data_IF_914553389652
#
_entry.id   IF_914553389652
#
_cell.length_a   1.000
_cell.length_b   1.000
_cell.length_c   1.000
_cell.angle_alpha   90.00
_cell.angle_beta   90.00
_cell.angle_gamma   90.00
#
_symmetry.space_group_name_H-M   'P 1'
#
loop_
_entity.id
_entity.type
_entity.pdbx_description
1 polymer ?
#
# COMPACT_ATOMS: atom_id res chain seq x y z
N UNK A 1 -11.67 -15.23 5.60
CA UNK A 1 -10.68 -14.67 7.01
C UNK A 1 -10.13 -16.01 7.06
N UNK A 2 -8.74 -16.53 6.80
CA UNK A 2 -7.98 -17.37 7.13
C UNK A 2 -7.27 -17.35 8.29
N UNK A 3 -7.16 -16.04 9.27
CA UNK A 3 -6.91 -15.76 10.40
C UNK A 3 -7.48 -16.52 11.43
N UNK A 4 -8.69 -16.69 11.12
CA UNK A 4 -9.65 -17.64 12.35
C UNK A 4 -10.24 -19.05 11.28
N UNK A 5 -9.31 -19.16 10.24
CA UNK A 5 -9.87 -21.04 9.62
C UNK A 5 -11.01 -20.96 8.84
N UNK A 6 -11.13 -19.59 8.67
CA UNK A 6 -12.50 -19.55 7.39
C UNK A 6 -12.31 -19.13 6.00
N UNK A 7 -13.01 -19.72 5.08
CA UNK A 7 -13.10 -19.49 4.06
C UNK A 7 -13.89 -19.73 3.16
N UNK A 8 -14.59 -18.75 2.30
CA UNK A 8 -15.97 -19.47 1.71
C UNK A 8 -15.65 -18.25 -0.07
N UNK A 9 -14.68 -17.88 -0.37
CA UNK A 9 -15.16 -17.27 -1.46
C UNK A 9 -13.32 -16.78 -2.24
N UNK A 10 -13.73 -17.33 -3.62
CA UNK A 10 -11.89 -17.36 -4.13
C UNK A 10 -10.96 -16.25 -3.51
N UNK A 11 -9.64 -16.70 -3.74
CA UNK A 11 -8.34 -15.66 -3.70
C UNK A 11 -8.71 -14.84 -4.82
N UNK A 12 -8.62 -13.58 -4.83
CA UNK A 12 -8.53 -12.77 -6.35
C UNK A 12 -9.42 -11.48 -6.34
N UNK A 13 -10.85 -11.95 -5.58
CA UNK A 13 -11.92 -10.71 -5.47
C UNK A 13 -12.01 -10.02 -5.04
N UNK A 14 -10.67 -9.17 -4.55
CA UNK A 14 -10.54 -7.64 -4.07
C UNK A 14 -11.41 -6.20 -4.37
N UNK A 15 -12.06 -6.67 -5.83
CA UNK A 15 -12.78 -5.78 -6.87
C UNK A 15 -14.75 -5.79 -7.09
N UNK A 16 -14.72 -6.97 -6.19
CA UNK A 16 -16.37 -7.16 -5.81
C UNK A 16 -16.65 -6.70 -4.37
N UNK A 17 -15.96 -6.09 -3.58
CA UNK A 17 -16.29 -5.99 -2.45
C UNK A 17 -17.18 -4.28 -2.65
N UNK A 18 -18.14 -4.56 -2.98
CA UNK A 18 -19.47 -3.40 -2.86
C UNK A 18 -20.23 -3.31 -1.51
N UNK A 19 -19.70 -3.02 -0.65
CA UNK A 19 -20.23 -3.11 0.95
C UNK A 19 -21.74 -3.03 1.06
N UNK A 20 -22.33 -3.74 0.00
CA UNK A 20 -24.30 -2.83 -0.38
C UNK A 20 -24.73 -4.00 -0.65
N UNK A 21 -24.03 -4.88 -1.81
CA UNK A 21 -24.39 -5.74 -2.77
C UNK A 21 -25.44 -7.41 -1.57
N UNK A 22 -26.77 -6.92 -1.90
CA UNK A 22 -27.55 -7.74 -1.13
C UNK A 22 -28.06 -9.53 -1.55
N UNK A 23 -26.78 -10.04 -2.35
CA UNK A 23 -26.90 -11.30 -2.43
C UNK A 23 -25.79 -11.82 -1.09
N UNK A 24 -24.29 -11.25 -1.80
CA UNK A 24 -23.52 -11.92 -0.54
C UNK A 24 -23.12 -10.91 0.85
N UNK A 25 -22.34 -11.28 2.05
CA UNK A 25 -22.95 -10.41 3.42
C UNK A 25 -21.44 -9.65 3.39
N UNK A 26 -21.22 -8.56 2.39
CA UNK A 26 -20.79 -8.02 1.82
C UNK A 26 -19.32 -7.56 3.26
N UNK A 27 -17.97 -7.11 3.21
CA UNK A 27 -16.87 -7.22 4.19
C UNK A 27 -16.57 -7.22 5.07
N UNK A 28 -17.75 -6.27 5.94
CA UNK A 28 -17.72 -6.80 7.50
C UNK A 28 -19.16 -7.66 7.72
N UNK A 29 -19.60 -8.06 7.18
CA UNK A 29 -20.72 -8.95 6.78
C UNK A 29 -20.27 -10.28 7.09
N UNK A 30 -18.99 -10.39 6.39
CA UNK A 30 -17.86 -12.04 5.89
C UNK A 30 -17.05 -12.02 7.37
N UNK A 31 -17.08 -10.75 8.16
CA UNK A 31 -15.87 -10.93 9.06
C UNK A 31 -17.13 -10.93 10.54
N UNK A 32 -18.03 -11.03 10.68
CA UNK A 32 -18.47 -11.13 11.67
C UNK A 32 -19.13 -12.70 11.15
N UNK A 33 -19.63 -13.15 10.31
CA UNK A 33 -20.10 -14.41 10.35
C UNK A 33 -19.44 -15.44 9.84
N UNK A 34 -17.61 -15.22 9.92
CA UNK A 34 -16.85 -15.71 10.31
C UNK A 34 -16.39 -16.07 11.41
N UNK A 35 -16.45 -15.20 12.38
CA UNK A 35 -16.63 -15.86 13.62
C UNK A 35 -17.19 -17.11 14.61
N UNK A 36 -18.84 -17.48 13.63
CA UNK A 36 -18.84 -18.63 13.57
C UNK A 36 -18.53 -19.58 13.40
N UNK A 37 -17.66 -19.74 12.22
CA UNK A 37 -17.13 -20.78 12.00
C UNK A 37 -15.58 -21.08 12.06
N UNK A 38 -14.69 -20.68 13.44
CA UNK A 38 -14.11 -20.20 13.68
C UNK A 38 -12.98 -21.46 14.24
N UNK A 39 -11.89 -21.64 13.22
CA UNK A 39 -11.03 -23.16 13.65
C UNK A 39 -9.81 -22.32 14.61
N UNK A 40 -10.19 -23.13 15.90
CA UNK A 40 -9.83 -23.02 17.41
C UNK A 40 -7.49 -22.90 16.84
N UNK A 41 -7.73 -24.19 16.09
CA UNK A 41 -6.35 -24.45 16.02
C UNK A 41 -5.24 -23.10 14.73
N UNK A 42 -6.33 -22.14 14.09
CA UNK A 42 -5.87 -21.58 13.19
C UNK A 42 -6.06 -20.26 14.08
N UNK A 43 -6.46 -20.05 14.72
CA UNK A 43 -7.03 -18.73 15.84
C UNK A 43 -5.31 -19.03 16.46
N UNK A 44 -5.31 -19.92 16.91
CA UNK A 44 -3.74 -20.18 18.21
C UNK A 44 -2.60 -19.97 17.19
N UNK A 45 -2.67 -20.58 15.84
CA UNK A 45 -1.34 -20.46 14.97
C UNK A 45 -1.17 -18.91 15.08
N UNK A 46 -2.40 -18.48 14.54
CA UNK A 46 -2.62 -16.65 14.30
C UNK A 46 -1.72 -15.80 15.51
N UNK A 47 -2.26 -16.26 16.72
CA UNK A 47 -2.15 -15.48 18.03
C UNK A 47 -0.52 -15.70 18.52
N UNK A 48 -0.13 -17.30 18.18
CA UNK A 48 1.60 -17.08 18.26
C UNK A 48 2.41 -16.38 17.44
N UNK A 49 1.74 -16.63 15.80
CA UNK A 49 2.44 -15.91 14.92
C UNK A 49 2.77 -14.28 15.17
N UNK A 50 1.62 -13.84 15.80
CA UNK A 50 1.54 -12.04 16.07
C UNK A 50 2.32 -11.78 16.86
N UNK A 51 2.57 -12.83 17.97
CA UNK A 51 3.27 -12.67 19.61
C UNK A 51 4.87 -12.80 19.04
N UNK A 52 4.95 -13.82 18.33
CA UNK A 52 6.57 -13.85 17.43
C UNK A 52 7.02 -12.30 16.90
N UNK A 53 5.97 -12.16 15.79
CA UNK A 53 6.28 -10.75 15.33
C UNK A 53 6.60 -9.58 15.96
N UNK A 54 5.41 -9.72 16.68
CA UNK A 54 5.52 -8.10 17.93
C UNK A 54 6.54 -8.35 18.65
N UNK A 55 7.12 -9.47 19.21
CA UNK A 55 8.40 -9.60 20.10
C UNK A 55 10.14 -9.69 19.13
N UNK A 56 9.77 -9.76 17.95
CA UNK A 56 11.19 -9.48 16.92
C UNK A 56 10.86 -7.83 16.90
N UNK A 57 9.92 -7.50 16.81
CA UNK A 57 9.49 -5.97 16.48
C UNK A 57 10.05 -4.90 17.85
N UNK A 58 9.52 -5.81 19.48
CA UNK A 58 10.09 -5.14 20.25
C UNK A 58 11.50 -5.19 20.79
N UNK A 59 11.63 -6.80 21.08
CA UNK A 59 13.21 -7.04 21.37
C UNK A 59 14.54 -6.85 20.20
N UNK A 60 15.27 -5.68 20.58
CA UNK A 60 16.68 -5.12 19.84
C UNK A 60 17.25 -6.63 20.02
N UNK A 61 17.47 -7.95 20.79
CA UNK A 61 18.41 -9.22 20.60
C UNK A 61 17.74 -9.58 19.10
N UNK A 62 16.66 -9.75 19.06
CA UNK A 62 15.97 -10.55 17.73
C UNK A 62 16.16 -10.10 16.68
N UNK A 63 16.51 -8.76 16.81
CA UNK A 63 16.85 -7.72 15.66
C UNK A 63 18.33 -7.91 14.95
N UNK A 64 19.01 -8.10 16.13
CA UNK A 64 20.56 -8.80 15.71
C UNK A 64 20.66 -9.92 15.06
N UNK A 65 20.10 -10.86 15.52
CA UNK A 65 19.65 -12.24 14.18
C UNK A 65 19.59 -11.78 13.28
N UNK A 66 20.11 -11.26 12.21
CA UNK A 66 20.39 -10.81 10.76
C UNK A 66 20.15 -12.15 9.40
N UNK A 67 20.29 -13.59 10.35
CA UNK A 67 20.21 -14.54 9.69
C UNK A 67 18.56 -15.42 9.92
N UNK A 68 17.90 -14.68 10.75
CA UNK A 68 16.60 -15.20 11.11
C UNK A 68 15.66 -13.91 10.77
N UNK A 69 14.98 -13.68 9.83
CA UNK A 69 13.92 -12.96 9.79
C UNK A 69 12.55 -13.46 10.71
N UNK A 70 11.85 -12.37 11.39
CA UNK A 70 10.73 -12.90 12.04
C UNK A 70 9.60 -13.44 11.09
N UNK A 71 9.35 -13.17 10.12
CA UNK A 71 8.52 -13.74 9.14
C UNK A 71 8.95 -15.27 9.06
N UNK A 72 9.90 -15.80 8.85
CA UNK A 72 10.66 -17.17 8.66
C UNK A 72 10.18 -18.05 9.73
N UNK A 73 10.46 -17.39 11.07
CA UNK A 73 10.15 -17.81 12.31
C UNK A 73 8.81 -18.03 12.60
N UNK A 74 8.09 -17.15 11.99
CA UNK A 74 6.54 -17.86 11.89
C UNK A 74 6.30 -18.75 11.41
N UNK A 75 6.40 -18.47 10.19
CA UNK A 75 6.08 -19.82 8.84
C UNK A 75 6.46 -21.28 9.78
N UNK A 76 8.16 -21.20 10.20
CA UNK A 76 8.70 -22.55 10.57
C UNK A 76 8.00 -22.49 12.04
N UNK A 77 7.82 -22.15 12.86
CA UNK A 77 6.63 -22.51 13.69
C UNK A 77 5.44 -22.81 13.70
N UNK A 78 4.74 -22.04 12.28
CA UNK A 78 3.25 -22.95 12.20
C UNK A 78 3.36 -23.92 11.65
N UNK A 79 4.40 -24.31 10.89
CA UNK A 79 4.14 -25.47 10.29
C UNK A 79 4.30 -26.42 11.77
N UNK A 80 5.52 -26.32 12.52
CA UNK A 80 5.91 -26.95 13.77
C UNK A 80 4.76 -27.48 14.65
N UNK A 81 3.78 -26.07 14.74
CA UNK A 81 2.21 -26.55 15.67
C UNK A 81 1.37 -27.20 15.42
N UNK A 82 1.54 -26.98 13.38
CA UNK A 82 -0.13 -27.81 13.03
C UNK A 82 0.65 -29.20 12.83
N UNK A 83 1.53 -29.49 12.50
CA UNK A 83 2.05 -31.21 12.91
C UNK A 83 2.16 -31.62 14.34
N UNK A 84 2.29 -31.11 15.06
CA UNK A 84 1.90 -31.70 16.84
C UNK A 84 0.03 -31.61 16.87
N UNK A 85 -0.66 -30.87 15.89
CA UNK A 85 -1.80 -30.45 16.31
C UNK A 85 -2.35 -31.83 15.82
N UNK A 86 -1.86 -32.27 14.42
CA UNK A 86 -1.99 -33.54 13.68
C UNK A 86 -1.57 -34.93 14.63
N UNK A 87 -0.56 -34.77 15.36
CA UNK A 87 -0.08 -36.05 15.92
C UNK A 87 -0.71 -35.87 17.44
N UNK A 88 -1.42 -35.10 18.30
CA UNK A 88 -1.30 -35.41 19.47
C UNK A 88 -3.41 -35.06 19.28
N UNK A 89 -3.60 -33.65 18.66
CA UNK A 89 -4.57 -33.02 19.01
C UNK A 89 -5.43 -32.95 17.12
N UNK A 90 -5.72 -33.89 16.28
CA UNK A 90 -6.71 -33.90 15.17
C UNK A 90 -7.67 -33.28 14.86
N UNK A 91 -8.57 -32.82 16.06
CA UNK A 91 -9.10 -31.79 16.53
C UNK A 91 -9.03 -30.02 15.85
N UNK A 92 -7.60 -29.79 16.33
CA UNK A 92 -7.10 -28.59 16.06
C UNK A 92 -5.92 -28.77 14.81
N UNK A 93 -6.01 -29.91 13.85
CA UNK A 93 -5.03 -29.55 12.96
C UNK A 93 -5.45 -28.81 11.85
N UNK A 94 -5.07 -28.07 11.38
CA UNK A 94 -5.34 -27.07 10.11
C UNK A 94 -5.24 -28.34 8.87
N UNK A 95 -5.99 -28.32 8.12
CA UNK A 95 -5.95 -29.46 6.61
C UNK A 95 -6.61 -28.60 5.46
N UNK A 96 -6.70 -29.36 4.66
CA UNK A 96 -7.50 -28.88 3.05
C UNK A 96 -7.03 -27.75 2.70
N UNK A 97 -8.04 -26.76 2.27
CA UNK A 97 -7.53 -25.45 1.64
C UNK A 97 -7.48 -24.40 2.63
N UNK A 98 -7.20 -24.35 3.96
CA UNK A 98 -6.26 -23.27 4.74
C UNK A 98 -4.71 -24.00 5.14
N UNK A 99 -4.25 -24.99 4.47
CA UNK A 99 -2.81 -24.79 3.70
C UNK A 99 -2.61 -23.54 2.69
N UNK A 100 -1.22 -23.52 2.24
CA UNK A 100 -0.58 -22.95 1.33
C UNK A 100 -0.58 -24.20 0.14
N UNK A 101 -1.40 -24.14 -1.01
CA UNK A 101 -1.13 -24.72 -2.10
C UNK A 101 -0.31 -24.40 -3.06
N UNK A 102 0.75 -24.79 -3.16
CA UNK A 102 1.61 -24.78 -4.14
C UNK A 102 1.77 -25.99 -4.91
N UNK A 103 1.07 -25.95 -7.11
CA UNK A 103 1.04 -26.76 -7.32
C UNK A 103 2.39 -27.40 -8.00
N UNK A 104 2.31 -28.96 -8.26
CA UNK A 104 3.87 -29.56 -8.41
C UNK A 104 4.72 -28.71 -9.79
N UNK A 105 5.66 -28.53 -10.12
CA UNK A 105 6.44 -27.92 -11.07
C UNK A 105 5.86 -28.78 -12.64
N UNK A 106 6.09 -29.61 -12.87
CA UNK A 106 5.41 -30.62 -13.17
C UNK A 106 4.02 -30.06 -13.97
N UNK A 107 3.02 -29.68 -12.72
CA UNK A 107 1.65 -29.04 -13.41
C UNK A 107 1.81 -27.72 -14.27
N UNK A 108 2.88 -27.13 -13.51
CA UNK A 108 3.16 -25.86 -14.01
C UNK A 108 3.08 -25.57 -14.93
N UNK A 109 4.43 -26.03 -15.68
CA UNK A 109 4.65 -26.50 -16.94
C UNK A 109 3.25 -26.92 -17.80
N UNK A 110 2.56 -27.98 -17.47
CA UNK A 110 1.63 -28.87 -18.26
C UNK A 110 0.52 -27.85 -18.78
N UNK A 111 0.01 -26.36 -17.35
CA UNK A 111 -1.14 -25.74 -17.14
C UNK A 111 -0.87 -24.20 -18.12
N UNK A 112 0.68 -24.20 -18.43
CA UNK A 112 0.92 -23.06 -18.73
C UNK A 112 0.06 -22.63 -20.38
N UNK A 113 -0.55 -21.94 -20.21
CA UNK A 113 -1.80 -20.78 -21.55
C UNK A 113 -1.25 -19.90 -22.06
N UNK A 114 -1.00 -20.06 -22.95
CA UNK A 114 -0.55 -18.49 -24.08
C UNK A 114 -1.40 -17.88 -23.63
N UNK A 115 -1.57 -16.64 -23.69
CA UNK A 115 -3.12 -15.40 -23.50
C UNK A 115 -3.56 -15.77 -24.91
N UNK A 116 -4.96 -15.70 -23.97
CA UNK A 116 -5.68 -15.43 -25.21
C UNK A 116 -6.30 -14.25 -25.54
N UNK A 117 -6.16 -13.68 -26.87
CA UNK A 117 -6.02 -12.21 -27.80
C UNK A 117 -7.36 -12.20 -28.07
N UNK A 118 -8.19 -13.07 -28.16
CA UNK A 118 -9.88 -13.16 -28.01
C UNK A 118 -10.24 -11.71 -26.86
N UNK A 119 -9.93 -11.68 -25.51
CA UNK A 119 -10.00 -10.93 -24.49
C UNK A 119 -9.98 -9.51 -24.52
N UNK A 120 -8.82 -9.17 -25.37
CA UNK A 120 -8.67 -7.73 -26.14
C UNK A 120 -9.93 -7.04 -27.30
N UNK A 121 -11.11 -7.89 -27.43
CA UNK A 121 -12.79 -7.42 -27.63
C UNK A 121 -12.88 -7.22 -26.45
N UNK A 122 -12.86 -8.17 -25.27
CA UNK A 122 -13.74 -7.37 -24.08
C UNK A 122 -13.19 -6.25 -22.65
N UNK A 123 -14.44 -5.23 -23.08
CA UNK A 123 -14.03 -3.66 -22.70
C UNK A 123 -13.86 -4.23 -21.42
N UNK A 124 -14.00 -4.93 -20.51
CA UNK A 124 -13.73 -4.94 -19.24
C UNK A 124 -12.32 -5.14 -19.42
N UNK A 125 -11.70 -5.98 -19.73
CA UNK A 125 -9.96 -6.18 -19.95
C UNK A 125 -9.40 -4.74 -19.65
N UNK A 126 -9.93 -3.97 -21.11
CA UNK A 126 -8.88 -2.74 -20.77
C UNK A 126 -9.30 -1.33 -19.99
N UNK A 127 -11.00 -1.80 -18.40
CA UNK A 127 -10.73 -0.65 -17.86
C UNK A 127 -10.11 -1.26 -16.71
N UNK A 128 -10.31 -3.34 -16.67
CA UNK A 128 -9.31 -3.23 -15.78
C UNK A 128 -7.89 -2.98 -15.90
N UNK A 129 -7.24 -3.45 -17.09
CA UNK A 129 -5.57 -2.61 -17.41
C UNK A 129 -5.19 -1.97 -17.32
N UNK A 130 -5.90 -0.74 -17.76
CA UNK A 130 -5.70 0.54 -16.95
C UNK A 130 -6.07 0.97 -15.85
N UNK A 131 -6.70 0.51 -15.47
CA UNK A 131 -6.82 0.50 -12.81
C UNK A 131 -5.60 0.05 -12.80
N UNK A 132 -5.21 -1.03 -13.30
CA UNK A 132 -3.56 -1.95 -12.83
C UNK A 132 -2.47 -1.17 -13.48
N UNK A 133 -2.59 -0.79 -14.68
CA UNK A 133 -1.27 0.70 -14.65
C UNK A 133 -1.35 1.89 -14.43
N UNK A 134 -2.38 1.92 -13.79
CA UNK A 134 -2.57 3.56 -12.80
C UNK A 134 -2.21 3.40 -11.99
N UNK A 135 -2.65 2.29 -10.92
CA UNK A 135 -2.28 1.93 -9.77
C UNK A 135 -0.64 1.49 -9.87
N UNK A 136 0.04 0.50 -10.64
CA UNK A 136 0.82 0.25 -10.68
C UNK A 136 1.95 1.28 -10.47
N UNK A 137 1.58 2.01 -11.83
CA UNK A 137 2.87 3.11 -11.82
C UNK A 137 2.73 4.08 -10.63
N UNK A 138 1.47 4.42 -9.84
CA UNK A 138 1.68 5.51 -8.62
C UNK A 138 2.58 4.64 -7.90
N UNK A 139 2.16 3.29 -7.49
CA UNK A 139 2.75 2.86 -6.59
C UNK A 139 4.24 2.59 -6.92
N UNK A 140 4.72 2.21 -7.96
CA UNK A 140 6.17 2.13 -8.72
C UNK A 140 7.11 3.11 -8.24
N UNK A 141 6.32 4.55 -8.55
CA UNK A 141 6.85 5.45 -9.17
C UNK A 141 6.82 6.53 -7.12
N UNK A 142 6.41 6.70 -6.67
CA UNK A 142 6.23 6.17 -4.78
C UNK A 142 8.02 5.64 -4.47
N UNK A 143 7.15 4.23 -4.63
CA UNK A 143 8.76 3.86 -4.22
C UNK A 143 9.65 3.52 -4.83
N UNK A 144 9.84 4.48 -5.82
CA UNK A 144 11.36 5.08 -6.42
C UNK A 144 11.45 6.25 -5.52
N UNK A 145 10.88 7.04 -5.98
CA UNK A 145 10.94 8.26 -5.19
C UNK A 145 11.40 8.08 -3.17
N UNK A 146 10.58 7.25 -2.94
CA UNK A 146 11.26 6.44 -1.70
C UNK A 146 12.58 5.97 -1.52
N UNK A 147 12.63 5.17 -2.29
CA UNK A 147 14.38 4.63 -3.23
C UNK A 147 15.25 5.52 -2.74
N UNK A 148 15.14 6.36 -3.92
CA UNK A 148 16.41 7.54 -4.15
C UNK A 148 16.65 8.50 -2.41
N UNK A 149 15.04 8.63 -1.61
CA UNK A 149 15.52 9.40 -0.40
C UNK A 149 16.35 8.06 -0.01
N UNK A 150 16.09 6.89 0.27
CA UNK A 150 16.86 6.31 1.15
C UNK A 150 18.39 5.68 0.64
N UNK A 151 18.63 5.76 -0.77
CA UNK A 151 20.06 5.15 -1.38
C UNK A 151 21.11 6.27 -0.79
N UNK A 152 22.32 5.50 -0.20
CA UNK A 152 23.17 6.36 0.55
C UNK A 152 24.22 7.00 -0.37
N UNK A 153 24.23 6.69 -1.74
CA UNK A 153 24.70 7.10 -2.61
C UNK A 153 24.23 8.28 -3.63
N UNK A 154 23.16 8.43 -2.78
CA UNK A 154 21.93 10.01 -3.12
C UNK A 154 21.76 9.75 -5.08
N UNK A 155 21.49 8.80 -5.97
CA UNK A 155 21.71 8.48 -7.21
C UNK A 155 19.71 9.20 -7.31
N UNK A 156 19.92 9.41 -8.74
CA UNK A 156 18.86 9.58 -9.13
C UNK A 156 18.58 8.64 -10.37
N UNK A 157 17.05 8.47 -9.67
CA UNK A 157 16.54 7.50 -10.85
C UNK A 157 15.32 8.16 -11.66
N UNK A 158 15.33 8.14 -12.99
CA UNK A 158 14.23 8.54 -13.78
C UNK A 158 13.21 7.69 -13.98
N UNK A 159 11.77 8.39 -13.66
CA UNK A 159 10.40 8.03 -13.30
C UNK A 159 10.16 7.50 -14.85
N UNK A 160 10.67 8.10 -16.13
CA UNK A 160 9.95 7.51 -17.36
C UNK A 160 11.08 6.21 -17.46
N UNK A 161 12.08 5.99 -16.86
CA UNK A 161 12.96 4.67 -17.31
C UNK A 161 11.89 3.62 -16.60
N UNK A 162 11.87 3.91 -15.15
CA UNK A 162 10.92 2.95 -14.61
C UNK A 162 10.00 2.50 -15.09
N UNK A 163 8.70 3.53 -15.34
CA UNK A 163 7.48 3.49 -16.11
C UNK A 163 7.71 2.56 -17.11
N UNK A 164 8.66 2.79 -18.00
CA UNK A 164 9.06 1.51 -19.61
C UNK A 164 9.07 0.19 -19.05
N UNK A 165 10.16 0.12 -17.88
CA UNK A 165 10.70 -1.51 -17.38
C UNK A 165 9.76 -1.76 -16.74
N UNK A 166 8.54 -1.20 -16.21
CA UNK A 166 7.58 -1.87 -14.91
C UNK A 166 6.35 -2.37 -16.32
N UNK A 167 6.39 -1.24 -17.53
CA UNK A 167 5.61 -1.93 -18.33
C UNK A 167 5.81 -3.34 -19.19
N UNK A 168 7.55 -3.24 -19.74
CA UNK A 168 7.80 -4.37 -20.46
C UNK A 168 7.84 -5.59 -19.55
N UNK A 169 8.06 -5.03 -18.10
CA UNK A 169 8.04 -6.41 -17.12
C UNK A 169 6.49 -7.22 -16.88
N UNK A 170 5.56 -6.17 -16.84
CA UNK A 170 3.93 -6.33 -17.20
C UNK A 170 3.53 -7.31 -18.04
N UNK A 171 4.47 -6.79 -19.56
CA UNK A 171 4.13 -7.49 -20.67
C UNK A 171 4.61 -8.69 -20.53
N UNK A 172 5.69 -9.16 -20.08
CA UNK A 172 6.64 -10.32 -19.61
C UNK A 172 5.56 -11.36 -19.49
N UNK A 173 5.44 -10.76 -17.57
CA UNK A 173 4.61 -11.35 -16.35
C UNK A 173 3.41 -11.87 -17.14
N UNK A 174 2.52 -11.13 -17.73
CA UNK A 174 1.07 -11.49 -18.40
C UNK A 174 1.50 -12.31 -20.03
N UNK A 175 2.17 -12.34 -20.66
CA UNK A 175 2.88 -13.43 -21.16
C UNK A 175 3.00 -15.05 -20.62
N UNK A 176 3.42 -15.03 -19.62
CA UNK A 176 4.09 -15.80 -18.68
C UNK A 176 2.78 -16.42 -18.21
N UNK A 177 1.28 -16.10 -18.34
CA UNK A 177 0.29 -16.39 -17.58
C UNK A 177 0.74 -15.92 -15.60
N UNK A 178 1.37 -14.75 -15.43
CA UNK A 178 1.60 -14.18 -14.59
C UNK A 178 0.80 -13.13 -13.84
N UNK A 179 1.06 -12.82 -12.75
CA UNK A 179 -0.24 -11.76 -12.20
C UNK A 179 0.95 -10.37 -12.31
N UNK A 180 0.40 -9.39 -12.45
CA UNK A 180 0.53 -7.90 -12.62
C UNK A 180 1.37 -7.88 -11.12
N UNK A 181 2.77 -7.09 -11.60
CA UNK A 181 3.71 -6.73 -10.30
C UNK A 181 4.33 -5.19 -10.51
N UNK A 182 4.29 -5.08 -9.15
CA UNK A 182 5.09 -4.04 -9.17
C UNK A 182 6.31 -3.25 -7.99
N UNK A 183 6.99 -1.74 -8.22
CA UNK A 183 7.81 -2.38 -7.26
C UNK A 183 7.30 -2.15 -5.70
N UNK A 184 8.09 -2.38 -5.02
CA UNK A 184 7.65 -2.55 -3.43
C UNK A 184 8.70 -2.30 -2.16
N UNK A 185 8.45 -1.16 -1.44
CA UNK A 185 9.04 -0.86 -0.91
C UNK A 185 9.67 -0.97 0.30
N UNK A 186 9.61 -2.32 0.66
CA UNK A 186 9.35 -2.84 2.01
C UNK A 186 10.95 -3.80 1.40
N UNK A 187 10.99 -4.10 0.06
CA UNK A 187 12.03 -5.20 -0.13
C UNK A 187 13.01 -4.47 -0.88
N UNK A 188 13.06 -3.23 -1.51
CA UNK A 188 14.01 -2.11 -1.74
C UNK A 188 14.74 -1.33 -0.41
N UNK A 189 13.59 -1.09 0.55
CA UNK A 189 14.32 -0.79 2.06
C UNK A 189 15.24 -1.95 2.65
N UNK A 190 14.58 -3.27 2.16
CA UNK A 190 15.51 -4.31 2.75
C UNK A 190 17.15 -4.87 2.53
N UNK A 191 16.90 -4.50 1.00
CA UNK A 191 17.69 -4.66 -0.18
C UNK A 191 18.94 -3.79 0.18
N UNK A 192 18.70 -1.88 0.20
CA UNK A 192 19.19 -0.55 0.60
C UNK A 192 20.27 -1.23 2.24
N UNK A 193 19.49 -1.71 3.17
CA UNK A 193 19.87 -1.81 4.52
C UNK A 193 20.77 -3.59 4.50
N UNK A 194 20.78 -4.53 3.39
CA UNK A 194 21.56 -5.35 3.16
C UNK A 194 23.17 -4.61 2.73
N UNK A 195 23.09 -3.38 2.38
CA UNK A 195 24.16 -2.91 1.34
C UNK A 195 24.32 -3.01 0.14
N UNK A 196 22.96 -3.54 -0.75
CA UNK A 196 22.92 -3.93 -2.03
C UNK A 196 23.57 -2.67 -2.58
N UNK A 197 24.03 -2.63 -3.90
CA UNK A 197 25.27 -1.59 -4.52
C UNK A 197 24.07 -1.34 -6.37
N UNK A 198 23.97 -3.15 -6.73
CA UNK A 198 23.74 -3.04 -8.24
C UNK A 198 22.71 -4.07 -8.48
N UNK A 199 22.23 -3.87 -9.39
CA UNK A 199 20.69 -4.88 -9.96
C UNK A 199 20.72 -5.66 -9.95
N UNK A 200 22.18 -6.48 -9.62
CA UNK A 200 22.25 -8.00 -9.89
C UNK A 200 21.61 -8.70 -8.46
N UNK A 201 21.41 -8.08 -7.05
CA UNK A 201 20.90 -8.30 -5.96
C UNK A 201 19.07 -8.76 -6.40
N UNK A 202 19.25 -8.26 -7.48
CA UNK A 202 17.10 -8.33 -7.28
C UNK A 202 17.73 -9.75 -8.15
N UNK A 203 18.40 -9.72 -8.97
CA UNK A 203 18.24 -10.72 -9.97
C UNK A 203 18.62 -12.19 -9.66
N UNK A 204 19.88 -12.07 -8.03
CA UNK A 204 19.45 -13.42 -7.69
C UNK A 204 18.57 -13.54 -6.68
N UNK A 205 18.09 -12.45 -5.97
CA UNK A 205 16.75 -12.42 -5.47
C UNK A 205 15.47 -13.79 -5.67
N UNK A 206 15.36 -13.23 -7.52
CA UNK A 206 14.54 -13.82 -8.36
C UNK A 206 14.79 -15.27 -8.38
N UNK A 207 16.10 -15.57 -8.73
CA UNK A 207 16.74 -16.88 -9.05
C UNK A 207 16.35 -17.79 -7.91
N UNK A 208 17.20 -17.18 -6.60
CA UNK A 208 16.47 -18.06 -5.52
C UNK A 208 15.27 -18.43 -4.57
N UNK A 209 14.22 -16.95 -5.29
CA UNK A 209 12.55 -17.91 -5.47
C UNK A 209 12.22 -18.42 -6.07
N UNK A 210 12.76 -18.12 -7.26
CA UNK A 210 12.47 -19.48 -8.57
C UNK A 210 12.75 -20.72 -8.00
N UNK A 211 14.23 -21.00 -7.64
CA UNK A 211 14.42 -22.50 -6.92
C UNK A 211 13.70 -22.65 -5.65
N UNK A 212 13.45 -21.76 -4.73
CA UNK A 212 12.62 -22.21 -3.71
C UNK A 212 11.29 -22.35 -4.35
N UNK A 213 10.58 -21.88 -5.03
CA UNK A 213 8.99 -22.63 -5.26
C UNK A 213 9.37 -24.05 -6.14
N UNK A 214 10.48 -24.13 -6.67
CA UNK A 214 10.61 -25.41 -7.15
C UNK A 214 11.14 -26.88 -6.26
N UNK A 215 11.90 -26.44 -5.75
CA UNK A 215 12.88 -27.15 -4.62
C UNK A 215 11.69 -27.80 -3.35
N UNK A 216 11.43 -26.53 -2.86
CA UNK A 216 10.32 -26.98 -1.60
C UNK A 216 9.15 -26.63 -1.27
N UNK A 217 8.28 -26.98 -2.81
CA UNK A 217 6.44 -26.98 -2.29
C UNK A 217 6.14 -27.89 -1.40
N UNK A 218 6.79 -29.26 -1.14
CA UNK A 218 6.56 -30.17 0.14
C UNK A 218 6.19 -29.72 1.43
N UNK A 219 7.58 -28.81 1.56
CA UNK A 219 7.49 -27.57 3.51
C UNK A 219 6.79 -26.28 3.06
N UNK A 220 6.13 -25.46 1.90
CA UNK A 220 5.78 -24.93 1.75
C UNK A 220 3.98 -25.00 1.75
N UNK A 221 3.95 -26.30 1.42
CA UNK A 221 2.23 -27.38 1.34
C UNK A 221 1.76 -27.33 2.54
N UNK A 222 2.83 -27.62 3.39
CA UNK A 222 2.53 -27.54 5.20
C UNK A 222 2.30 -26.53 5.68
N UNK A 223 2.48 -25.14 5.25
CA UNK A 223 2.14 -23.85 5.97
C UNK A 223 0.67 -23.79 5.88
N UNK A 224 0.44 -23.02 7.52
CA UNK A 224 -0.93 -22.83 7.45
C UNK A 224 -1.13 -21.22 7.10
N UNK A 225 -2.52 -21.38 6.30
CA UNK A 225 -2.60 -19.82 5.78
C UNK A 225 -2.88 -18.51 6.78
N UNK A 226 -3.28 -18.88 8.35
CA UNK A 226 -3.05 -18.38 9.35
C UNK A 226 -2.04 -17.71 9.71
N UNK A 227 -0.63 -18.07 9.37
CA UNK A 227 0.83 -17.40 9.50
C UNK A 227 1.13 -16.54 7.99
N UNK A 228 0.10 -16.44 7.22
CA UNK A 228 0.56 -15.37 6.08
C UNK A 228 -0.52 -14.04 6.56
N UNK A 229 -1.90 -14.59 7.24
CA UNK A 229 -2.86 -13.61 7.68
C UNK A 229 -2.01 -12.97 8.69
N UNK A 230 -1.84 -13.66 9.52
CA UNK A 230 -0.74 -13.16 10.81
C UNK A 230 0.15 -11.86 10.36
N UNK A 231 1.11 -12.41 9.31
CA UNK A 231 2.39 -11.56 8.33
C UNK A 231 1.51 -10.48 8.07
N UNK A 232 0.65 -10.55 6.56
CA UNK A 232 -0.36 -9.66 6.46
C UNK A 232 -1.02 -8.70 7.49
N UNK A 233 -1.27 -9.17 8.72
CA UNK A 233 -2.10 -7.48 9.37
C UNK A 233 -0.99 -7.58 9.95
N UNK A 234 0.04 -7.97 10.61
CA UNK A 234 1.38 -7.07 11.18
C UNK A 234 2.04 -5.59 10.28
N UNK A 235 2.00 -6.25 8.93
CA UNK A 235 2.41 -5.59 7.84
C UNK A 235 1.61 -4.35 8.08
N UNK A 236 0.04 -4.51 7.72
CA UNK A 236 -0.97 -3.53 7.78
C UNK A 236 -0.76 -2.50 9.05
N UNK A 237 -1.09 -2.92 9.73
CA UNK A 237 -0.88 -2.49 11.75
C UNK A 237 1.03 -1.42 11.27
N UNK A 238 1.61 -1.80 10.80
CA UNK A 238 3.09 -1.11 10.64
C UNK A 238 2.81 0.28 9.28
N UNK A 239 2.14 -0.53 8.40
CA UNK A 239 2.11 0.52 7.53
C UNK A 239 0.86 1.76 7.66
N UNK A 240 -0.24 1.06 7.81
CA UNK A 240 -1.50 1.96 8.62
C UNK A 240 -1.23 2.11 9.96
N UNK A 241 -0.14 2.55 10.46
CA UNK A 241 0.55 2.97 12.22
C UNK A 241 -0.36 3.97 12.83
N UNK A 242 -1.22 4.04 13.97
CA UNK A 242 -1.63 5.34 14.38
C UNK A 242 -0.97 6.44 14.53
N UNK A 243 0.43 6.08 14.51
CA UNK A 243 1.16 7.16 14.61
C UNK A 243 1.09 7.85 13.48
N UNK A 244 1.03 7.58 12.26
CA UNK A 244 0.52 8.47 10.86
C UNK A 244 -0.79 9.01 10.91
N UNK A 245 -1.59 8.79 11.45
CA UNK A 245 -3.28 9.47 11.90
C UNK A 245 -3.07 10.46 13.04
N UNK A 246 -2.01 10.23 13.67
CA UNK A 246 -1.65 11.75 15.36
C UNK A 246 -0.87 12.69 14.11
N UNK A 247 0.01 12.20 13.50
CA UNK A 247 0.69 12.96 12.79
C UNK A 247 -0.05 13.70 12.21
N UNK A 248 -1.10 13.25 11.02
CA UNK A 248 -1.96 13.79 10.33
C UNK A 248 -2.76 14.98 10.77
N UNK A 249 -3.66 14.59 12.25
CA UNK A 249 -3.93 15.11 12.49
C UNK A 249 -3.38 15.99 13.02
N UNK A 250 -2.26 16.25 13.88
CA UNK A 250 -1.33 17.17 14.15
C UNK A 250 -0.90 18.05 13.23
N UNK A 251 -0.65 17.77 12.10
CA UNK A 251 -0.46 18.83 10.50
C UNK A 251 -1.69 19.72 10.57
N UNK A 252 -2.92 19.46 11.15
CA UNK A 252 -4.03 20.28 11.28
C UNK A 252 -5.16 19.99 9.81
N UNK A 253 -6.55 20.81 10.18
CA UNK A 253 -7.43 20.25 9.11
C UNK A 253 -7.16 20.43 7.67
N UNK A 254 -6.62 20.87 7.12
CA UNK A 254 -6.08 21.23 5.52
C UNK A 254 -4.91 20.24 5.43
N UNK A 255 -4.62 19.46 6.14
CA UNK A 255 -4.28 18.17 5.40
C UNK A 255 -4.90 16.97 6.51
N UNK A 256 -5.37 16.67 7.48
CA UNK A 256 -6.44 15.72 7.84
C UNK A 256 -7.45 15.46 7.31
N UNK A 257 -7.90 16.42 6.81
CA UNK A 257 -9.40 16.33 6.12
C UNK A 257 -9.44 15.20 4.62
N UNK A 258 -8.32 16.18 4.11
CA UNK A 258 -8.05 15.20 2.67
C UNK A 258 -7.88 13.47 2.89
N UNK A 259 -6.93 13.24 3.88
CA UNK A 259 -5.71 12.56 4.11
C UNK A 259 -7.48 11.20 4.48
N UNK A 260 -7.99 11.57 5.32
CA UNK A 260 -8.94 10.81 6.18
C UNK A 260 -9.76 10.67 5.24
N UNK A 261 -10.46 11.73 4.57
CA UNK A 261 -11.55 11.14 2.99
C UNK A 261 -11.19 10.36 2.26
N UNK A 262 -10.07 9.93 1.91
CA UNK A 262 -9.08 9.30 1.03
C UNK A 262 -9.27 7.75 1.54
N UNK A 263 -8.25 7.72 2.88
CA UNK A 263 -8.79 6.65 3.57
C UNK A 263 -10.31 5.80 3.83
N UNK A 264 -11.21 7.07 4.09
CA UNK A 264 -12.50 6.47 4.20
C UNK A 264 -13.27 5.40 2.66
N UNK A 265 -12.71 6.66 1.51
CA UNK A 265 -13.15 6.44 0.34
C UNK A 265 -12.64 5.12 -0.16
N UNK A 266 -10.91 5.01 0.23
CA UNK A 266 -10.17 3.64 -0.30
C UNK A 266 -11.36 2.29 -0.37
N UNK A 267 -11.66 2.40 1.16
CA UNK A 267 -12.27 1.39 2.29
C UNK A 267 -13.94 0.93 1.95
N UNK A 268 -14.22 1.97 1.34
CA UNK A 268 -15.78 1.66 1.24
C UNK A 268 -16.01 1.41 -0.44
N UNK A 269 -15.10 2.27 -1.28
CA UNK A 269 -15.03 1.77 -2.55
C UNK A 269 -14.24 0.86 -3.36
N UNK A 270 -12.77 1.78 -4.14
CA UNK A 270 -11.60 0.96 -4.42
C UNK A 270 -10.30 1.80 -4.13
N UNK A 271 -9.72 1.38 -4.14
CA UNK A 271 -7.72 2.08 -4.25
C UNK A 271 -8.27 3.60 -5.49
N UNK A 272 -8.65 3.00 -6.53
CA UNK A 272 -8.81 3.71 -7.91
C UNK A 272 -9.98 5.06 -7.81
N UNK A 273 -10.93 4.85 -7.22
CA UNK A 273 -11.93 5.75 -6.94
C UNK A 273 -11.89 6.75 -5.47
N UNK A 274 -11.19 5.81 -4.31
CA UNK A 274 -11.22 6.58 -3.47
C UNK A 274 -9.83 7.70 -3.15
N UNK A 275 -8.71 6.85 -4.43
CA UNK A 275 -7.40 7.80 -4.62
C UNK A 275 -7.89 9.76 -5.57
N UNK A 276 -9.21 8.97 -6.52
CA UNK A 276 -9.66 10.02 -6.71
C UNK A 276 -10.53 11.28 -6.24
N UNK A 277 -11.06 10.25 -5.31
CA UNK A 277 -11.90 11.48 -4.35
C UNK A 277 -11.12 11.97 -3.63
N UNK A 278 -9.98 11.61 -3.08
CA UNK A 278 -8.91 11.74 -2.07
C UNK A 278 -8.18 13.28 -2.57
N UNK A 279 -7.93 12.95 -4.20
CA UNK A 279 -6.95 14.57 -4.83
C UNK A 279 -7.81 15.37 -4.92
N UNK A 280 -9.45 15.20 -5.89
CA UNK A 280 -10.22 16.29 -5.85
C UNK A 280 -10.84 17.09 -4.33
N UNK A 281 -11.19 16.26 -3.09
CA UNK A 281 -10.66 17.20 -1.61
C UNK A 281 -9.69 17.42 -1.86
N UNK A 282 -8.54 17.29 -1.54
CA UNK A 282 -6.81 17.68 -1.39
C UNK A 282 -6.61 18.91 -2.59
N UNK A 283 -7.40 18.81 -3.77
CA UNK A 283 -7.28 20.22 -4.30
C UNK A 283 -8.00 21.13 -4.01
N UNK A 284 -9.41 21.36 -3.28
CA UNK A 284 -10.54 22.07 -2.65
C UNK A 284 -9.52 22.97 -1.27
N UNK A 285 -8.78 21.83 -0.78
CA UNK A 285 -8.51 22.10 0.63
C UNK A 285 -7.24 22.62 0.70
N UNK A 286 -6.41 22.78 -0.50
CA UNK A 286 -5.18 23.76 -0.99
C UNK A 286 -5.71 24.59 -1.42
N UNK A 287 -6.77 25.14 -2.49
CA UNK A 287 -7.27 26.33 -2.96
C UNK A 287 -7.91 26.86 -1.93
N UNK A 288 -8.13 26.41 -0.79
CA UNK A 288 -9.36 27.47 -0.06
C UNK A 288 -8.30 27.93 0.75
N UNK A 289 -6.88 27.31 1.24
CA UNK A 289 -6.18 27.54 2.39
C UNK A 289 -5.30 28.49 1.64
N UNK A 290 -4.62 28.63 0.11
CA UNK A 290 -3.98 29.50 -0.53
C UNK A 290 -4.62 31.03 -0.46
N UNK A 291 -6.39 31.06 -0.29
CA UNK A 291 -6.91 31.89 -0.81
C UNK A 291 -6.99 32.81 0.70
N UNK A 292 -7.04 32.12 1.59
CA UNK A 292 -6.45 32.62 2.88
C UNK A 292 -5.38 33.54 2.78
N UNK A 293 -4.45 32.63 2.77
CA UNK A 293 -3.47 33.07 2.72
C UNK A 293 -3.03 34.58 2.37
N UNK A 294 -3.50 34.97 1.29
CA UNK A 294 -3.92 36.24 0.42
C UNK A 294 -4.40 37.27 1.29
N UNK A 295 -5.18 36.75 2.38
CA UNK A 295 -6.36 38.02 3.43
C UNK A 295 -5.90 38.05 4.41
N UNK A 296 -4.76 38.50 4.35
CA UNK A 296 -4.18 38.86 5.63
C UNK A 296 -3.72 40.27 5.71
N UNK A 297 -4.42 41.02 5.64
CA UNK A 297 -4.89 42.71 5.44
C UNK A 297 -4.20 42.84 6.75
N UNK A 298 -3.36 42.99 7.45
CA UNK A 298 -2.79 43.74 8.32
C UNK A 298 -3.32 45.24 8.28
N UNK A 299 -4.69 45.46 8.90
CA UNK A 299 -5.17 46.27 9.51
C UNK A 299 -4.37 47.70 10.01
N UNK A 300 -3.19 47.78 9.52
CA UNK A 300 -2.37 49.09 9.98
C UNK A 300 -3.21 50.28 9.10
N UNK A 301 -3.23 51.66 10.51
CA UNK A 301 -4.30 52.59 9.76
C UNK A 301 -3.34 53.53 9.16
N UNK A 302 -3.17 53.16 8.08
CA UNK A 302 -2.23 53.96 6.90
C UNK A 302 -3.16 55.78 7.24
N UNK A 303 -2.28 56.60 6.77
CA UNK A 303 -2.67 57.87 6.88
C UNK A 303 -2.33 58.15 5.29
N UNK A 304 -3.13 59.51 4.66
CA UNK A 304 -3.01 59.91 3.94
C UNK A 304 -1.45 60.48 3.35
N UNK A 305 -1.14 59.82 2.54
CA UNK A 305 0.39 59.98 2.20
C UNK A 305 1.94 58.98 2.64
N UNK A 306 1.51 58.65 3.60
CA UNK A 306 2.47 57.28 3.71
C UNK A 306 2.58 56.37 2.93
N UNK A 307 4.28 55.47 2.98
CA UNK A 307 4.74 55.01 2.05
C UNK A 307 4.46 53.44 2.69
N UNK A 308 3.28 52.61 1.57
CA UNK A 308 2.92 51.54 1.91
C UNK A 308 3.43 50.27 1.47
N UNK A 309 4.00 49.49 2.57
CA UNK A 309 4.86 48.39 1.39
C UNK A 309 3.74 47.31 1.43
N UNK A 310 3.68 46.50 0.27
CA UNK A 310 2.95 45.11 0.14
C UNK A 310 3.79 44.36 -0.17
N UNK A 311 4.18 43.14 0.68
CA UNK A 311 4.93 42.15 0.02
C UNK A 311 4.28 41.20 -0.13
N UNK A 312 4.21 40.77 -1.54
CA UNK A 312 3.41 39.70 -2.12
C UNK A 312 4.19 37.90 -2.08
N UNK A 313 3.29 37.03 -2.28
CA UNK A 313 4.02 35.82 -1.69
C UNK A 313 4.60 35.58 -2.37
N UNK A 314 5.49 34.38 -2.16
CA UNK A 314 6.92 33.91 -2.72
C UNK A 314 6.22 33.20 -4.57
N UNK A 315 5.61 32.56 -4.66
CA UNK A 315 4.18 32.67 -5.80
C UNK A 315 2.87 33.68 -5.96
N UNK A 316 2.78 34.11 -6.99
CA UNK A 316 1.42 34.97 -7.29
C UNK A 316 0.97 33.99 -8.40
N UNK A 317 -0.24 33.71 -8.18
CA UNK A 317 -0.56 32.87 -9.29
C UNK A 317 -2.59 33.51 -9.47
N UNK A 318 -3.18 33.52 -10.47
CA UNK A 318 -4.53 33.99 -10.90
C UNK A 318 -5.62 33.68 -9.75
N UNK A 319 -5.17 32.93 -8.94
CA UNK A 319 -6.05 32.84 -7.44
C UNK A 319 -6.07 33.68 -6.60
N UNK A 320 -4.58 34.56 -6.46
CA UNK A 320 -4.33 35.62 -6.07
C UNK A 320 -5.01 37.18 -6.65
N UNK A 321 -5.55 37.25 -7.38
CA UNK A 321 -5.99 38.13 -8.38
C UNK A 321 -7.02 39.34 -7.71
N UNK A 322 -8.32 38.27 -6.92
CA UNK A 322 -9.65 38.78 -6.33
C UNK A 322 -8.81 39.45 -4.92
N UNK A 323 -8.09 38.82 -4.15
CA UNK A 323 -7.11 39.29 -3.22
C UNK A 323 -6.75 40.64 -3.34
N UNK A 324 -5.92 40.73 -4.17
CA UNK A 324 -4.67 41.93 -4.34
C UNK A 324 -5.11 43.04 -5.20
N UNK A 325 -6.59 42.61 -5.78
CA UNK A 325 -7.65 43.96 -6.54
C UNK A 325 -8.10 44.69 -5.22
N UNK A 326 -8.78 43.39 -4.32
CA UNK A 326 -9.69 43.86 -3.44
C UNK A 326 -8.43 44.73 -2.55
N UNK A 327 -7.15 44.20 -2.34
CA UNK A 327 -6.67 45.29 -1.03
C UNK A 327 -5.96 46.38 -1.74
N UNK A 328 -6.08 46.55 -3.06
CA UNK A 328 -4.90 47.68 -3.74
C UNK A 328 -6.69 48.69 -3.63
N UNK A 329 -7.85 48.30 -3.53
CA UNK A 329 -8.84 48.94 -3.47
C UNK A 329 -9.24 49.89 -2.38
N UNK A 330 -8.65 48.80 -1.11
CA UNK A 330 -9.20 49.67 0.14
C UNK A 330 -7.90 50.71 0.34
N UNK A 331 -7.10 51.00 -0.19
CA UNK A 331 -5.65 51.86 -0.01
C UNK A 331 -5.92 53.10 -0.12
N UNK A 332 -5.09 54.11 0.99
CA UNK A 332 -5.52 55.44 0.72
C UNK A 332 -5.25 56.23 -0.41
N UNK A 333 -6.43 57.49 -1.07
CA UNK A 333 -5.96 57.54 -1.97
C UNK A 333 -4.40 58.35 -1.76
N UNK A 334 -3.84 58.72 -3.06
CA UNK A 334 -2.14 59.85 -2.67
C UNK A 334 -1.05 59.11 -1.83
N UNK A 335 -1.84 57.37 -2.11
CA UNK A 335 -0.55 56.69 -1.26
C UNK A 335 0.41 56.31 -1.73
N UNK A 336 1.94 56.30 -1.43
CA UNK A 336 2.99 55.68 -2.33
C UNK A 336 3.12 54.30 -2.29
N UNK A 337 3.30 52.96 -3.10
CA UNK A 337 3.34 52.02 -2.96
C UNK A 337 4.47 51.33 -3.10
N UNK A 338 4.88 50.66 -2.48
CA UNK A 338 6.26 49.41 -3.10
C UNK A 338 5.70 48.26 -2.59
N UNK A 339 6.37 47.64 -4.20
CA UNK A 339 5.91 46.22 -4.17
C UNK A 339 7.27 45.34 -3.98
#
# INVERSE_FOLDING_TARGET
PHAIGYDTEHEGDFYSYQLTDSADQGFFGEIIHSFNFAHAGAIIVTLVSLGILIAYNKIPALKKLKLLPGPLVVVIVGILINELFKAFYPSLAITGNHLVSLPPFSDVISSYKFPDFSGLANPAVWITGATIAAVASIETLLCLEAGDKMDPMKRYSSANTELKAQGVANALSGLLGGLPITSVIVRTTANINAGAKTKLSTIFHGIFLLVAVISIPGLLNRMPMACLAAILIMIGLKLASPKVFRHMWQAGKYQFVPFIVTVVAVVVTDLLIGVGIGLAVSIFFILKGNMRLAYFFKKEEHQAGETIFINLAQEVSFLNKAAIKQTLAHLPENSKLVI
#
